data_IF_500701746752
#
_entry.id   IF_500701746752
#
_cell.length_a   1.000
_cell.length_b   1.000
_cell.length_c   1.000
_cell.angle_alpha   90.00
_cell.angle_beta   90.00
_cell.angle_gamma   90.00
#
_symmetry.space_group_name_H-M   'P 1'
#
loop_
_entity.id
_entity.type
_entity.pdbx_description
1 polymer ?
#
# COMPACT_ATOMS: atom_id res chain seq x y z
N UNK A 1 -7.45 17.92 -4.55
CA UNK A 1 -6.47 19.22 -4.28
C UNK A 1 -4.78 18.47 -5.27
N UNK A 2 -4.79 16.98 -4.47
CA UNK A 2 -3.86 16.51 -5.52
C UNK A 2 -3.44 16.13 -6.41
N UNK A 3 -4.10 16.74 -7.54
CA UNK A 3 -3.72 16.20 -9.21
C UNK A 3 -3.62 17.81 -9.21
N UNK A 4 -3.67 18.68 -8.77
CA UNK A 4 -2.67 20.55 -9.33
C UNK A 4 -1.46 20.09 -8.36
N UNK A 5 -1.63 19.20 -7.02
CA UNK A 5 -0.57 19.07 -6.60
C UNK A 5 0.85 18.41 -7.35
N UNK A 6 0.36 17.32 -7.81
CA UNK A 6 1.16 16.44 -9.07
C UNK A 6 1.29 17.29 -9.79
N UNK A 7 0.67 18.13 -10.81
CA UNK A 7 1.06 18.79 -12.16
C UNK A 7 1.89 20.32 -11.22
N UNK A 8 2.10 20.78 -10.38
CA UNK A 8 2.96 21.86 -9.65
C UNK A 8 4.41 21.08 -9.51
N UNK A 9 4.56 19.58 -8.34
CA UNK A 9 5.65 19.28 -8.52
C UNK A 9 6.02 18.49 -9.83
N UNK A 10 5.93 18.03 -10.60
CA UNK A 10 5.96 17.28 -12.24
C UNK A 10 6.34 18.79 -13.06
N UNK A 11 6.06 19.81 -12.59
CA UNK A 11 6.51 21.04 -13.15
C UNK A 11 7.80 22.09 -12.79
N UNK A 12 7.71 21.43 -11.44
CA UNK A 12 9.11 21.65 -10.87
C UNK A 12 10.17 20.88 -11.12
N UNK A 13 10.15 19.33 -10.95
CA UNK A 13 11.14 18.66 -11.23
C UNK A 13 11.38 18.36 -12.84
N UNK A 14 10.43 18.78 -13.42
CA UNK A 14 10.92 19.09 -15.05
C UNK A 14 11.80 20.10 -15.30
N UNK A 15 11.23 21.23 -14.88
CA UNK A 15 12.02 22.56 -14.90
C UNK A 15 13.56 22.56 -14.42
N UNK A 16 13.96 21.85 -13.30
CA UNK A 16 14.87 21.90 -11.81
C UNK A 16 15.71 20.95 -12.85
N UNK A 17 15.46 19.72 -13.08
CA UNK A 17 15.68 18.57 -14.46
C UNK A 17 16.52 19.14 -15.35
N UNK A 18 15.58 19.93 -16.50
CA UNK A 18 16.47 20.28 -17.39
C UNK A 18 17.44 21.49 -17.62
N UNK A 19 17.47 22.31 -16.03
CA UNK A 19 18.68 23.55 -15.75
C UNK A 19 19.67 22.14 -15.14
N UNK A 20 19.88 21.46 -14.63
CA UNK A 20 20.76 20.57 -14.46
C UNK A 20 21.42 19.99 -15.63
N UNK A 21 20.59 18.93 -15.96
CA UNK A 21 20.92 18.28 -17.64
C UNK A 21 21.97 19.35 -18.28
N UNK A 22 21.22 20.20 -18.40
CA UNK A 22 22.17 21.63 -19.15
C UNK A 22 23.46 22.33 -18.58
N UNK A 23 24.09 21.63 -17.72
CA UNK A 23 25.00 22.00 -16.98
C UNK A 23 26.13 20.77 -17.19
N UNK A 24 27.18 21.17 -17.63
CA UNK A 24 28.03 20.13 -17.86
C UNK A 24 29.26 19.82 -16.42
N UNK A 25 28.47 19.29 -15.74
CA UNK A 25 29.40 18.73 -14.50
C UNK A 25 29.72 17.92 -14.51
N UNK A 26 31.76 17.97 -14.31
CA UNK A 26 32.43 16.64 -14.04
C UNK A 26 32.46 16.01 -12.46
N UNK A 27 32.29 16.54 -12.08
CA UNK A 27 32.29 16.36 -10.30
C UNK A 27 31.06 15.44 -10.42
N UNK A 28 30.72 14.15 -10.06
CA UNK A 28 29.37 12.99 -10.43
C UNK A 28 28.91 13.28 -8.90
N UNK A 29 29.79 13.31 -7.45
CA UNK A 29 29.16 13.22 -6.31
C UNK A 29 27.73 14.69 -6.39
N UNK A 30 28.56 16.18 -7.03
CA UNK A 30 27.67 17.23 -6.68
C UNK A 30 26.91 17.11 -7.84
N UNK A 31 26.74 16.32 -8.71
CA UNK A 31 25.66 16.31 -9.60
C UNK A 31 24.29 15.64 -9.32
N UNK A 32 25.18 14.38 -7.82
CA UNK A 32 23.89 13.51 -6.77
C UNK A 32 23.31 14.75 -6.13
N UNK A 33 23.86 15.49 -5.46
CA UNK A 33 23.41 16.27 -4.57
C UNK A 33 22.04 17.10 -4.96
N UNK A 34 22.50 17.13 -6.51
CA UNK A 34 21.69 18.56 -7.32
C UNK A 34 19.48 17.89 -7.32
N UNK A 35 20.28 16.19 -7.66
CA UNK A 35 19.10 15.98 -7.71
C UNK A 35 18.55 15.27 -6.48
N UNK A 36 19.45 15.27 -5.41
CA UNK A 36 19.06 14.87 -4.23
C UNK A 36 17.97 16.61 -3.67
N UNK A 37 18.35 17.13 -3.45
CA UNK A 37 17.61 19.16 -3.40
C UNK A 37 16.74 19.40 -4.21
N UNK A 38 16.68 18.86 -5.44
CA UNK A 38 15.27 19.07 -6.57
C UNK A 38 14.23 18.46 -5.62
N UNK A 39 14.17 17.02 -5.18
CA UNK A 39 13.63 16.43 -4.38
C UNK A 39 13.22 16.85 -3.21
N UNK A 40 13.99 17.25 -2.25
CA UNK A 40 13.82 17.88 -1.21
C UNK A 40 12.90 19.09 -1.35
N UNK A 41 13.55 19.81 -2.22
CA UNK A 41 12.59 20.92 -2.55
C UNK A 41 10.96 21.30 -2.66
N UNK A 42 10.74 20.41 -3.97
CA UNK A 42 9.74 19.94 -4.65
C UNK A 42 8.71 19.69 -3.41
N UNK A 43 8.94 18.55 -2.60
CA UNK A 43 7.79 17.94 -1.38
C UNK A 43 7.97 18.90 0.09
N UNK A 44 9.54 20.21 0.43
CA UNK A 44 8.94 21.08 1.08
C UNK A 44 8.05 22.31 0.89
N UNK A 45 7.52 22.27 -0.87
CA UNK A 45 6.86 23.65 -1.07
C UNK A 45 5.42 23.44 -0.30
N UNK A 46 5.00 24.69 0.09
CA UNK A 46 3.62 24.64 0.86
C UNK A 46 1.93 24.19 -0.01
N UNK A 47 2.56 23.39 -0.92
CA UNK A 47 1.10 22.78 -1.32
C UNK A 47 1.34 21.50 -0.85
N UNK A 48 2.67 20.89 -1.09
CA UNK A 48 2.16 19.80 -0.89
C UNK A 48 2.54 19.26 0.36
N UNK A 49 3.23 19.43 1.80
CA UNK A 49 2.95 19.21 3.12
C UNK A 49 2.30 19.79 3.98
N UNK A 50 1.08 19.56 4.87
CA UNK A 50 0.54 20.55 5.43
C UNK A 50 1.56 21.23 6.13
N UNK A 51 1.35 22.68 6.44
CA UNK A 51 2.12 23.40 7.22
C UNK A 51 1.81 23.25 8.78
N UNK A 52 0.22 22.99 8.92
CA UNK A 52 -0.14 22.82 10.19
C UNK A 52 0.18 21.58 11.20
N UNK A 53 1.30 20.39 10.60
CA UNK A 53 1.67 19.41 11.19
C UNK A 53 2.66 19.20 11.24
N UNK A 54 3.43 20.28 11.44
CA UNK A 54 5.17 20.36 12.14
C UNK A 54 5.76 19.32 11.39
N UNK A 55 5.81 18.92 10.28
CA UNK A 55 6.20 18.40 8.88
C UNK A 55 7.24 19.07 8.33
N UNK A 56 8.85 18.65 8.00
CA UNK A 56 10.36 18.71 7.76
C UNK A 56 10.48 18.20 6.86
N UNK A 57 11.26 18.50 5.93
CA UNK A 57 12.12 17.45 4.44
C UNK A 57 13.21 17.98 4.70
N UNK A 58 13.89 16.96 5.04
CA UNK A 58 15.60 16.94 5.63
C UNK A 58 16.56 16.01 4.86
N UNK A 59 18.03 16.10 4.92
CA UNK A 59 19.06 15.27 4.46
C UNK A 59 19.19 14.71 5.90
N UNK A 60 19.80 13.53 6.35
CA UNK A 60 20.72 13.05 7.44
C UNK A 60 20.38 11.86 7.44
N UNK A 61 20.55 11.33 8.85
CA UNK A 61 20.90 10.03 9.77
C UNK A 61 19.27 9.82 10.56
N UNK A 62 19.36 8.79 10.64
CA UNK A 62 18.27 8.33 11.48
C UNK A 62 19.09 7.18 12.79
N UNK A 63 18.38 8.06 14.07
CA UNK A 63 18.78 6.67 15.10
C UNK A 63 17.33 5.86 15.34
N UNK A 64 17.70 4.63 15.81
CA UNK A 64 17.09 3.79 16.14
C UNK A 64 17.58 3.29 17.87
N UNK A 65 15.91 3.57 18.71
CA UNK A 65 16.76 3.47 20.28
C UNK A 65 18.21 4.45 21.05
N UNK A 66 18.28 5.20 20.14
CA UNK A 66 19.38 6.21 20.31
C UNK A 66 20.50 6.17 19.97
N UNK A 67 20.58 4.60 18.89
CA UNK A 67 22.01 4.69 18.03
C UNK A 67 21.80 5.15 16.69
N UNK A 68 22.61 6.06 16.06
CA UNK A 68 22.71 6.23 15.10
C UNK A 68 23.22 5.70 13.97
N UNK A 69 22.50 5.21 12.92
CA UNK A 69 23.17 4.73 11.98
C UNK A 69 23.68 5.36 11.18
N UNK A 70 24.75 4.36 10.38
CA UNK A 70 26.04 4.77 9.75
C UNK A 70 26.00 5.42 8.33
N UNK A 71 24.50 5.12 7.65
CA UNK A 71 24.18 5.01 6.43
C UNK A 71 23.33 6.62 6.75
N UNK A 72 23.77 7.37 5.27
CA UNK A 72 23.20 9.16 5.19
C UNK A 72 21.48 8.61 4.28
N UNK A 73 20.81 9.34 4.56
CA UNK A 73 19.59 9.86 3.86
C UNK A 73 19.62 10.40 2.87
N UNK A 74 19.38 10.66 1.67
CA UNK A 74 19.13 11.63 1.28
C UNK A 74 17.96 12.78 0.94
N UNK A 75 17.02 12.38 1.07
CA UNK A 75 15.88 12.78 2.09
C UNK A 75 14.99 12.30 2.76
N UNK A 76 14.13 12.72 3.92
CA UNK A 76 13.68 12.15 4.68
C UNK A 76 11.97 13.11 4.93
N UNK A 77 10.99 12.86 4.95
CA UNK A 77 9.94 13.84 5.32
C UNK A 77 9.65 13.23 7.01
N UNK A 78 10.07 13.78 7.62
CA UNK A 78 9.93 14.31 9.14
C UNK A 78 8.69 15.28 10.20
N UNK A 79 8.59 14.53 11.59
CA UNK A 79 7.79 15.16 12.59
C UNK A 79 8.41 15.75 13.03
N UNK A 80 8.38 17.54 13.70
CA UNK A 80 8.87 17.87 14.64
C UNK A 80 10.62 17.90 14.84
N UNK A 81 11.22 18.63 15.88
CA UNK A 81 12.47 18.73 15.65
C UNK A 81 13.46 17.54 15.61
N UNK A 82 14.32 17.90 14.97
CA UNK A 82 15.57 16.80 14.85
C UNK A 82 17.26 17.59 15.46
N UNK A 83 17.82 16.52 15.40
CA UNK A 83 19.17 17.10 16.00
C UNK A 83 19.95 17.38 14.83
N UNK A 84 20.65 18.81 14.27
CA UNK A 84 21.36 19.03 13.50
C UNK A 84 23.12 18.52 13.82
N UNK A 85 23.26 17.84 12.73
CA UNK A 85 24.71 17.36 13.11
C UNK A 85 25.97 18.34 12.67
N UNK A 86 26.02 18.32 14.16
CA UNK A 86 27.11 19.38 14.35
C UNK A 86 26.99 20.76 13.42
N UNK A 87 28.01 21.68 12.56
CA UNK A 87 27.56 22.64 12.14
C UNK A 87 27.28 22.49 9.80
N UNK A 88 26.80 21.40 10.06
CA UNK A 88 26.34 20.45 8.67
C UNK A 88 24.76 21.37 8.25
N UNK A 89 24.25 21.38 6.93
CA UNK A 89 22.67 21.52 7.44
C UNK A 89 22.36 19.38 6.66
N UNK A 90 22.87 18.66 7.60
CA UNK A 90 21.92 17.47 8.17
C UNK A 90 21.93 17.08 9.67
N UNK A 91 20.74 15.99 9.59
CA UNK A 91 19.96 16.27 10.66
C UNK A 91 19.73 14.40 11.17
N UNK A 92 19.86 14.53 12.61
CA UNK A 92 19.49 13.03 12.69
C UNK A 92 18.05 12.92 13.36
N UNK A 93 17.69 12.16 13.35
CA UNK A 93 15.90 12.32 13.68
C UNK A 93 15.66 10.40 14.21
N UNK A 94 15.30 10.12 14.81
CA UNK A 94 14.69 8.90 15.85
C UNK A 94 13.96 8.45 14.87
N UNK A 95 13.75 7.28 14.46
CA UNK A 95 13.20 6.36 13.27
C UNK A 95 11.37 6.74 13.15
N UNK A 96 11.32 6.79 14.80
CA UNK A 96 9.50 7.08 15.17
C UNK A 96 8.90 8.26 14.47
N UNK A 97 9.65 9.48 14.29
CA UNK A 97 9.55 10.54 13.94
C UNK A 97 10.02 10.81 12.60
N UNK A 98 9.88 9.49 11.63
CA UNK A 98 10.13 9.86 10.42
C UNK A 98 8.90 8.89 9.69
N UNK A 99 8.53 9.86 8.48
CA UNK A 99 7.81 9.38 7.50
C UNK A 99 7.48 8.51 6.26
N UNK A 100 8.39 9.36 5.57
CA UNK A 100 8.93 9.15 4.63
C UNK A 100 10.59 8.87 4.27
N UNK A 101 11.15 7.94 3.75
CA UNK A 101 12.55 7.79 3.25
C UNK A 101 12.75 7.75 1.94
N UNK A 102 13.81 8.53 1.06
CA UNK A 102 14.07 8.22 -0.39
C UNK A 102 15.33 8.04 -0.29
N UNK A 103 15.79 7.53 -1.20
CA UNK A 103 16.96 7.24 -1.92
C UNK A 103 16.80 7.64 -3.43
N UNK A 104 17.52 8.64 -3.81
CA UNK A 104 17.56 9.20 -5.39
C UNK A 104 18.16 8.73 -5.78
N UNK A 105 18.60 8.94 -7.33
CA UNK A 105 19.27 8.36 -8.45
C UNK A 105 18.98 9.45 -9.74
N UNK A 106 20.35 9.69 -9.95
CA UNK A 106 20.03 10.60 -11.60
C UNK A 106 19.76 9.50 -12.45
N UNK A 107 19.36 8.47 -12.56
CA UNK A 107 19.57 7.00 -13.71
C UNK A 107 19.58 6.19 -12.74
N UNK A 108 18.03 5.04 -12.44
CA UNK A 108 18.07 4.22 -11.89
C UNK A 108 18.49 3.26 -12.71
N UNK A 109 20.02 2.29 -12.83
CA UNK A 109 20.18 0.82 -13.11
C UNK A 109 19.82 -0.10 -12.56
N UNK A 110 20.10 -1.42 -12.60
CA UNK A 110 19.79 -2.82 -11.89
C UNK A 110 20.44 -2.71 -10.55
N UNK A 111 21.96 -2.37 -10.95
CA UNK A 111 22.97 -2.08 -10.00
C UNK A 111 22.61 -1.09 -8.58
N UNK A 112 22.13 0.24 -8.99
CA UNK A 112 21.52 1.47 -8.21
C UNK A 112 20.34 0.93 -7.01
N UNK A 113 19.53 0.40 -8.03
CA UNK A 113 18.42 -0.04 -7.85
C UNK A 113 18.69 -1.57 -6.43
N UNK A 114 19.27 -2.37 -7.20
CA UNK A 114 19.91 -2.97 -6.11
C UNK A 114 20.04 -2.40 -4.84
N UNK A 115 21.29 -1.64 -4.55
CA UNK A 115 22.09 -0.70 -3.70
C UNK A 115 20.84 -0.02 -2.83
N UNK A 116 20.17 0.94 -3.79
CA UNK A 116 19.16 1.48 -2.93
C UNK A 116 17.85 0.28 -2.28
N UNK A 117 17.57 -0.89 -3.05
CA UNK A 117 16.45 -1.82 -1.86
C UNK A 117 17.60 -2.42 -0.64
N UNK A 118 18.76 -2.60 -0.74
CA UNK A 118 19.34 -3.34 0.13
C UNK A 118 19.59 -2.19 1.27
N UNK A 119 19.99 -0.95 1.06
CA UNK A 119 19.77 0.49 2.06
C UNK A 119 18.77 0.28 2.63
N UNK A 120 17.82 0.65 1.88
CA UNK A 120 16.13 0.60 2.49
C UNK A 120 15.92 -0.47 3.55
N UNK A 121 16.24 -1.60 3.29
CA UNK A 121 15.80 -2.99 3.85
C UNK A 121 16.74 -2.70 4.81
N UNK A 122 17.90 -2.37 5.62
CA UNK A 122 18.39 -2.25 6.52
C UNK A 122 17.93 -1.39 7.62
N UNK A 123 17.38 -0.60 7.60
CA UNK A 123 16.69 0.52 7.71
C UNK A 123 15.04 0.00 8.27
N UNK A 124 14.62 -0.42 7.38
CA UNK A 124 13.61 -1.67 7.75
C UNK A 124 13.69 -2.99 8.89
N UNK A 125 14.89 -3.64 8.82
CA UNK A 125 15.19 -4.41 10.02
C UNK A 125 15.18 -3.79 11.02
N UNK A 126 16.21 -2.90 11.11
CA UNK A 126 16.03 -2.16 12.38
C UNK A 126 15.08 -1.52 12.95
N UNK A 127 14.04 -0.82 12.29
CA UNK A 127 12.96 -0.16 12.81
C UNK A 127 11.98 -2.04 13.21
N UNK A 128 12.21 -2.73 12.30
CA UNK A 128 11.58 -4.34 12.90
C UNK A 128 11.89 -4.69 14.50
N UNK A 129 13.08 -4.77 14.77
CA UNK A 129 13.53 -4.86 15.80
C UNK A 129 13.55 -4.03 17.01
N UNK A 130 13.16 -2.68 16.81
CA UNK A 130 12.97 -1.63 17.94
C UNK A 130 11.20 -2.09 18.03
N UNK A 131 10.19 -2.27 17.14
CA UNK A 131 9.27 -2.49 17.68
C UNK A 131 8.89 -3.69 18.30
N UNK A 132 9.41 -4.76 18.23
CA UNK A 132 9.54 -5.85 18.89
C UNK A 132 9.92 -5.61 19.99
N UNK A 133 11.29 -4.79 20.27
CA UNK A 133 11.79 -4.69 21.92
C UNK A 133 10.61 -3.74 22.46
N UNK A 134 9.99 -2.74 21.81
CA UNK A 134 8.83 -2.12 22.59
C UNK A 134 7.91 -3.15 23.02
N UNK A 135 7.17 -4.23 21.76
CA UNK A 135 6.14 -5.02 22.61
C UNK A 135 7.05 -5.83 23.77
N UNK A 136 7.73 -6.08 23.73
CA UNK A 136 8.53 -7.09 24.75
C UNK A 136 8.84 -6.71 25.99
N UNK A 137 9.55 -5.37 25.98
CA UNK A 137 10.16 -4.95 26.95
C UNK A 137 9.56 -3.30 27.75
N UNK A 138 8.63 -2.67 26.49
CA UNK A 138 8.07 -1.38 27.31
C UNK A 138 6.56 -1.81 27.61
N UNK A 139 6.00 -2.93 27.00
CA UNK A 139 4.77 -3.29 26.88
C UNK A 139 3.81 -2.55 25.88
N UNK A 140 4.40 -1.89 24.91
CA UNK A 140 3.98 -1.16 23.82
C UNK A 140 2.74 -1.99 22.83
N UNK A 141 1.34 -1.36 22.67
CA UNK A 141 0.14 -2.09 22.21
C UNK A 141 0.20 -0.92 21.03
N UNK A 142 0.44 -1.39 19.73
CA UNK A 142 -0.02 -0.74 18.05
C UNK A 142 -1.88 -0.94 18.42
N UNK A 143 -1.58 0.23 17.67
CA UNK A 143 -3.74 0.09 17.29
C UNK A 143 -3.35 -0.80 16.05
N UNK A 144 -4.57 -1.98 15.66
CA UNK A 144 -4.05 -2.19 15.06
C UNK A 144 -5.51 -2.34 13.94
N UNK A 145 -6.10 -1.18 13.82
CA UNK A 145 -7.69 -1.33 13.22
C UNK A 145 -7.42 -0.79 11.42
N UNK A 146 -5.70 -0.40 11.24
CA UNK A 146 -5.84 -0.79 9.55
C UNK A 146 -5.04 -2.14 9.08
N UNK A 147 -4.21 -2.38 10.28
CA UNK A 147 -4.08 -3.32 9.66
C UNK A 147 -4.56 -5.04 9.81
N UNK A 148 -5.87 -4.81 10.55
CA UNK A 148 -6.74 -5.63 11.04
C UNK A 148 -8.23 -6.02 10.15
N UNK A 149 -8.07 -4.79 9.19
CA UNK A 149 -9.30 -4.71 8.22
C UNK A 149 -7.72 -4.96 6.81
N UNK A 150 -7.27 -4.65 6.45
CA UNK A 150 -6.37 -5.49 5.53
C UNK A 150 -6.30 -6.69 5.40
N UNK A 151 -5.89 -7.14 6.86
CA UNK A 151 -5.77 -8.69 6.99
C UNK A 151 -6.25 -9.35 6.71
N UNK A 152 -8.27 -9.48 7.16
CA UNK A 152 -9.76 -9.32 6.84
C UNK A 152 -10.04 -9.70 5.77
N UNK A 153 -9.64 -8.25 5.03
CA UNK A 153 -9.67 -8.43 3.32
C UNK A 153 -8.80 -9.13 2.12
N UNK A 154 -7.45 -9.30 2.55
CA UNK A 154 -7.09 -10.52 2.14
C UNK A 154 -6.85 -11.67 2.15
N UNK A 155 -7.33 -11.86 3.89
CA UNK A 155 -7.86 -13.65 3.99
C UNK A 155 -9.24 -14.12 4.16
N UNK A 156 -10.04 -13.35 4.47
CA UNK A 156 -11.52 -13.70 4.87
C UNK A 156 -11.77 -13.72 6.33
N UNK A 157 -10.41 -13.69 6.72
CA UNK A 157 -10.72 -14.38 8.61
C UNK A 157 -10.65 -13.47 9.13
N UNK A 158 -10.82 -13.20 10.50
CA UNK A 158 -10.83 -12.21 11.97
C UNK A 158 -9.60 -11.96 11.93
N UNK A 159 -8.82 -11.31 12.02
CA UNK A 159 -7.77 -10.28 12.66
C UNK A 159 -7.52 -10.58 14.07
N UNK A 160 -6.22 -10.89 14.61
CA UNK A 160 -6.31 -10.69 16.19
C UNK A 160 -7.02 -9.64 16.84
N UNK A 161 -7.19 -9.42 18.05
CA UNK A 161 -7.84 -8.26 18.45
C UNK A 161 -6.67 -7.56 19.40
N UNK A 162 -5.57 -8.19 19.48
CA UNK A 162 -4.02 -7.71 19.99
C UNK A 162 -3.27 -8.28 19.65
N UNK A 163 -2.15 -7.69 19.20
CA UNK A 163 -0.76 -8.04 18.23
C UNK A 163 -0.14 -9.28 19.12
N UNK A 164 -0.21 -9.67 20.51
CA UNK A 164 0.13 -10.73 20.92
C UNK A 164 -0.45 -12.08 21.19
N UNK A 165 -1.67 -11.91 20.30
CA UNK A 165 -2.18 -12.80 19.57
C UNK A 165 -2.06 -13.55 18.34
N UNK A 166 -0.93 -13.15 17.93
CA UNK A 166 -0.36 -13.05 16.29
C UNK A 166 0.31 -14.92 16.60
N UNK A 167 0.22 -15.30 17.53
CA UNK A 167 0.62 -16.68 18.13
C UNK A 167 -0.26 -17.22 17.91
N UNK A 168 -1.43 -17.19 18.10
CA UNK A 168 -2.70 -17.79 17.99
C UNK A 168 -3.20 -17.92 16.17
N UNK A 169 -3.14 -17.76 15.04
CA UNK A 169 -2.88 -17.53 13.97
C UNK A 169 -2.01 -18.51 13.75
N UNK A 170 -2.66 -19.32 12.34
CA UNK A 170 -2.06 -20.24 11.51
C UNK A 170 -0.47 -19.35 11.00
N UNK A 171 0.85 -19.80 11.15
CA UNK A 171 2.08 -19.29 10.26
C UNK A 171 1.62 -18.25 9.86
N UNK A 172 1.16 -19.06 8.67
CA UNK A 172 1.36 -18.77 7.08
C UNK A 172 0.10 -16.93 7.36
N UNK A 173 -0.39 -16.74 8.28
CA UNK A 173 -1.19 -15.64 8.66
C UNK A 173 -0.78 -14.48 9.75
N UNK A 174 0.06 -15.58 10.45
CA UNK A 174 0.78 -14.60 10.94
C UNK A 174 1.97 -14.17 10.59
N UNK A 175 2.30 -14.55 9.95
CA UNK A 175 3.64 -13.78 8.81
C UNK A 175 3.11 -12.59 7.72
N UNK A 176 1.83 -12.82 7.60
CA UNK A 176 1.12 -11.63 6.77
C UNK A 176 0.44 -10.61 7.66
N UNK A 177 -0.03 -10.82 8.88
CA UNK A 177 -0.37 -9.99 10.04
C UNK A 177 0.75 -8.83 10.34
N UNK A 178 1.80 -9.51 10.70
CA UNK A 178 2.96 -9.36 10.98
C UNK A 178 3.65 -7.74 9.63
N UNK A 179 3.25 -8.89 8.81
CA UNK A 179 3.99 -7.61 7.38
C UNK A 179 3.12 -6.38 7.33
N UNK A 180 1.28 -6.51 7.61
CA UNK A 180 0.91 -5.33 7.53
C UNK A 180 1.02 -4.73 8.65
N UNK A 181 0.75 -5.16 10.08
CA UNK A 181 1.39 -4.41 11.17
C UNK A 181 2.46 -3.30 10.98
N UNK A 182 3.65 -3.66 10.33
CA UNK A 182 5.15 -3.46 9.95
C UNK A 182 4.73 -2.32 8.87
N UNK A 183 4.08 -2.20 7.99
CA UNK A 183 3.91 -1.61 6.90
C UNK A 183 2.84 -0.23 7.48
N UNK A 184 2.42 -0.32 8.60
CA UNK A 184 1.29 1.05 8.86
C UNK A 184 2.43 1.95 9.72
N UNK A 185 3.39 1.45 10.45
CA UNK A 185 4.34 2.09 11.18
C UNK A 185 5.14 2.74 10.44
N UNK A 186 6.04 1.34 9.60
CA UNK A 186 7.64 2.06 9.24
C UNK A 186 7.08 2.90 8.24
N UNK A 187 8.62 3.95 8.41
CA UNK A 187 8.31 4.99 7.41
C UNK A 187 8.34 4.62 5.99
N UNK A 188 6.90 5.18 5.10
CA UNK A 188 7.47 4.76 3.76
C UNK A 188 8.70 4.24 2.82
N UNK A 189 9.01 4.08 2.37
CA UNK A 189 10.32 3.86 1.41
C UNK A 189 10.25 4.17 0.06
N UNK A 190 10.61 5.05 -0.69
CA UNK A 190 10.88 5.25 -1.89
C UNK A 190 11.95 5.50 -2.46
N UNK A 191 12.05 5.03 -3.65
CA UNK A 191 13.44 4.89 -4.35
C UNK A 191 12.72 5.55 -6.00
N UNK A 192 13.64 6.88 -6.08
CA UNK A 192 13.39 7.98 -6.77
C UNK A 192 14.36 8.10 -7.97
N UNK A 193 14.52 7.44 -9.23
CA UNK A 193 14.83 7.62 -10.63
C UNK A 193 14.27 8.67 -11.29
N UNK A 194 15.17 9.88 -11.41
CA UNK A 194 15.12 11.05 -12.64
C UNK A 194 15.07 10.06 -14.03
N UNK A 195 15.96 9.21 -14.26
CA UNK A 195 16.15 8.64 -15.19
C UNK A 195 16.29 7.10 -15.13
N UNK A 196 16.36 6.28 -16.57
CA UNK A 196 16.67 4.70 -16.02
C UNK A 196 15.74 4.01 -17.20
N UNK A 197 15.19 3.10 -17.06
CA UNK A 197 14.30 2.29 -17.33
C UNK A 197 13.43 2.83 -18.58
N UNK A 198 13.66 2.22 -19.91
CA UNK A 198 12.49 2.57 -20.98
C UNK A 198 11.30 2.50 -21.17
N UNK A 199 11.10 1.14 -20.33
CA UNK A 199 9.94 0.34 -20.46
C UNK A 199 9.29 0.14 -19.19
N UNK A 200 8.08 0.05 -19.33
CA UNK A 200 7.24 -0.41 -17.85
C UNK A 200 7.89 -2.17 -17.65
N UNK A 201 8.10 -2.92 -18.70
CA UNK A 201 8.33 -4.14 -18.90
C UNK A 201 10.18 -4.72 -18.17
N UNK A 202 10.91 -3.48 -18.35
CA UNK A 202 12.27 -3.39 -18.00
C UNK A 202 12.29 -3.13 -16.89
N UNK A 203 11.91 -2.08 -16.01
CA UNK A 203 11.39 -1.92 -14.87
C UNK A 203 11.07 -3.36 -14.15
N UNK A 204 9.78 -3.79 -13.91
CA UNK A 204 9.30 -4.71 -13.80
C UNK A 204 10.53 -5.95 -13.40
N UNK A 205 10.96 -6.19 -14.79
CA UNK A 205 12.26 -7.69 -14.97
C UNK A 205 13.12 -7.26 -14.18
N UNK A 206 13.98 -5.71 -13.99
CA UNK A 206 14.61 -5.55 -13.05
C UNK A 206 14.81 -6.11 -11.73
N UNK A 207 13.34 -5.42 -11.37
CA UNK A 207 12.55 -5.95 -9.72
C UNK A 207 12.87 -7.36 -8.85
N UNK A 208 12.34 -8.17 -10.68
CA UNK A 208 11.85 -9.89 -10.58
C UNK A 208 13.46 -10.38 -10.25
N UNK A 209 14.08 -10.03 -11.08
CA UNK A 209 15.81 -10.11 -11.33
C UNK A 209 17.02 -10.19 -10.09
N UNK A 210 16.11 -9.23 -9.05
CA UNK A 210 16.94 -8.91 -7.95
C UNK A 210 16.41 -9.59 -7.07
N UNK A 211 15.34 -9.79 -7.10
CA UNK A 211 14.14 -11.25 -5.78
C UNK A 211 15.00 -12.43 -6.08
N UNK A 212 15.22 -12.06 -7.14
CA UNK A 212 15.39 -13.96 -7.55
C UNK A 212 17.14 -14.16 -7.21
N UNK A 213 17.74 -13.25 -7.46
CA UNK A 213 19.30 -13.15 -7.32
C UNK A 213 19.68 -13.11 -6.17
N UNK A 214 18.64 -12.63 -5.15
CA UNK A 214 19.00 -12.23 -3.59
C UNK A 214 18.88 -13.69 -2.69
N UNK A 215 17.50 -14.60 -3.49
CA UNK A 215 17.11 -15.93 -2.83
C UNK A 215 18.39 -16.88 -3.57
N UNK A 216 18.71 -16.53 -4.69
CA UNK A 216 20.20 -17.75 -4.73
C UNK A 216 21.39 -17.20 -4.20
N UNK A 217 21.60 -15.70 -3.84
CA UNK A 217 23.11 -15.76 -2.98
C UNK A 217 22.76 -16.00 -1.86
N UNK A 218 21.94 -16.14 -0.94
CA UNK A 218 22.30 -15.57 0.36
C UNK A 218 21.05 -17.11 1.20
N UNK A 219 20.52 -17.85 0.36
CA UNK A 219 19.47 -19.00 0.88
C UNK A 219 18.57 -18.25 1.17
N UNK A 220 17.97 -17.23 1.71
CA UNK A 220 16.84 -16.30 2.20
C UNK A 220 16.87 -15.51 1.74
N UNK A 221 15.37 -15.19 0.67
CA UNK A 221 15.20 -13.93 -0.33
C UNK A 221 14.20 -13.47 0.62
N UNK A 222 13.75 -12.21 -0.01
CA UNK A 222 13.59 -10.77 0.51
C UNK A 222 12.22 -11.11 1.15
N UNK A 223 11.42 -10.90 1.75
CA UNK A 223 10.45 -10.93 2.60
C UNK A 223 9.98 -9.49 2.19
N UNK A 224 8.38 -9.78 1.76
CA UNK A 224 7.22 -8.24 1.69
C UNK A 224 7.88 -7.19 2.81
N UNK A 225 8.31 -7.03 3.98
CA UNK A 225 8.57 -6.25 4.65
C UNK A 225 10.06 -5.45 3.99
N UNK A 226 10.54 -5.68 3.64
CA UNK A 226 11.52 -5.62 2.95
C UNK A 226 11.46 -4.52 1.47
N UNK A 227 10.38 -4.83 0.87
CA UNK A 227 10.39 -4.34 -0.36
C UNK A 227 10.12 -2.77 -0.29
N UNK A 228 10.59 -1.92 -0.96
CA UNK A 228 9.98 -0.02 -1.40
C UNK A 228 8.99 -0.02 -1.53
N UNK A 229 8.27 0.38 -0.31
CA UNK A 229 7.06 1.07 -1.19
C UNK A 229 6.33 1.82 -2.37
N UNK A 230 7.93 2.29 -2.96
CA UNK A 230 7.34 3.24 -4.48
C UNK A 230 8.76 2.67 -5.00
N UNK A 231 8.93 2.38 -6.03
CA UNK A 231 10.14 3.07 -7.11
C UNK A 231 9.59 3.55 -7.91
N UNK A 232 10.41 4.86 -8.60
CA UNK A 232 10.09 5.39 -9.85
C UNK A 232 11.24 5.61 -10.91
N UNK A 233 10.94 5.05 -11.76
CA UNK A 233 12.52 5.26 -13.25
C UNK A 233 11.51 5.91 -14.28
N UNK A 234 12.14 7.41 -14.84
CA UNK A 234 10.99 7.59 -15.92
C UNK A 234 9.70 8.21 -15.40
N UNK A 235 9.03 7.70 -16.46
CA UNK A 235 7.19 7.21 -16.35
C UNK A 235 6.78 6.15 -15.37
N UNK A 236 7.87 5.29 -15.38
CA UNK A 236 7.37 3.95 -14.91
C UNK A 236 7.69 3.87 -12.87
N UNK A 237 6.32 3.43 -12.60
CA UNK A 237 6.54 3.17 -11.15
C UNK A 237 6.29 1.78 -11.16
N UNK A 238 6.92 0.61 -10.03
CA UNK A 238 6.38 -0.13 -9.17
C UNK A 238 6.09 0.32 -7.84
N UNK A 239 4.66 -0.37 -6.95
CA UNK A 239 4.40 0.13 -5.94
C UNK A 239 3.74 -0.87 -5.62
N UNK A 240 4.22 -0.76 -4.17
CA UNK A 240 3.88 -1.88 -2.74
C UNK A 240 1.85 -1.21 -2.56
N UNK A 241 1.25 -2.95 -2.72
CA UNK A 241 0.05 -2.00 -2.36
C UNK A 241 -0.08 -3.05 -1.20
N UNK A 242 0.24 -1.79 -0.18
CA UNK A 242 0.06 -2.59 1.43
C UNK A 242 -0.92 -1.79 2.54
N UNK A 243 -2.30 -1.48 0.82
CA UNK A 243 -3.46 -0.54 1.52
C UNK A 243 -3.51 0.12 1.69
N UNK A 244 -2.27 1.64 1.46
CA UNK A 244 -1.77 2.80 1.89
C UNK A 244 -0.95 3.30 0.90
N UNK A 245 -1.89 4.31 0.06
CA UNK A 245 -3.15 3.86 -0.08
C UNK A 245 -3.41 2.81 -1.28
N UNK A 246 -2.84 2.02 -1.68
CA UNK A 246 -3.45 0.70 -3.07
C UNK A 246 -3.62 -0.57 -2.24
N UNK A 247 -4.16 -1.15 -2.97
CA UNK A 247 -4.85 -2.58 -2.52
C UNK A 247 -5.28 -3.17 -3.62
N UNK A 248 -4.92 -4.17 -3.78
CA UNK A 248 -4.96 -5.14 -5.04
C UNK A 248 -5.10 -6.74 -4.94
N UNK A 249 -6.17 -7.25 -4.32
CA UNK A 249 -6.51 -8.74 -4.35
C UNK A 249 -6.80 -9.64 -5.45
N UNK A 250 -6.83 -10.77 -5.27
CA UNK A 250 -7.11 -11.42 -6.34
C UNK A 250 -8.00 -12.75 -5.77
N UNK A 251 -9.15 -12.23 -5.50
CA UNK A 251 -9.95 -13.55 -4.51
C UNK A 251 -9.23 -13.73 -3.00
N UNK A 252 -9.79 -14.62 -2.59
CA UNK A 252 -9.41 -14.95 -0.99
C UNK A 252 -7.65 -15.40 -1.07
N UNK A 253 -6.93 -14.72 -0.17
CA UNK A 253 -5.97 -15.14 -0.02
C UNK A 253 -4.75 -15.62 -0.64
N UNK A 254 -5.21 -14.15 -2.04
CA UNK A 254 -4.27 -13.89 -2.98
C UNK A 254 -3.85 -12.60 -2.88
N UNK A 255 -2.72 -12.16 -1.86
CA UNK A 255 -2.10 -10.64 -1.84
C UNK A 255 -1.14 -10.12 -3.43
N UNK A 256 -2.02 -9.41 -4.29
CA UNK A 256 -0.99 -8.80 -5.18
C UNK A 256 -0.35 -7.84 -4.81
N UNK A 257 0.97 -8.12 -3.65
CA UNK A 257 1.88 -7.56 -3.52
C UNK A 257 2.33 -6.02 -3.73
N UNK A 258 2.92 -6.22 -5.14
CA UNK A 258 3.16 -5.04 -5.51
C UNK A 258 2.46 -4.75 -7.57
N UNK A 259 2.55 -3.75 -7.41
CA UNK A 259 1.71 -3.48 -9.19
C UNK A 259 2.62 -2.39 -9.63
N UNK A 260 2.72 -2.23 -10.89
CA UNK A 260 3.41 -1.41 -11.93
C UNK A 260 2.28 -0.75 -12.34
N UNK A 261 2.64 0.94 -12.70
CA UNK A 261 2.17 1.36 -13.89
C UNK A 261 3.22 2.50 -14.48
N UNK A 262 2.95 2.89 -15.80
CA UNK A 262 3.53 3.78 -16.83
C UNK A 262 3.41 5.14 -16.68
N UNK A 263 2.55 5.92 -15.90
CA UNK A 263 2.05 7.25 -15.68
C UNK A 263 2.29 7.52 -14.24
N UNK A 264 2.62 9.48 -14.44
CA UNK A 264 2.41 9.90 -13.04
C UNK A 264 3.28 9.97 -11.71
N UNK A 265 4.30 9.68 -12.06
CA UNK A 265 5.26 9.12 -10.95
C UNK A 265 4.90 10.17 -9.56
N UNK A 266 4.81 11.63 -9.63
CA UNK A 266 4.54 12.89 -8.91
C UNK A 266 3.06 12.41 -8.35
N UNK A 267 2.44 12.50 -9.01
CA UNK A 267 1.25 11.66 -8.48
C UNK A 267 0.99 10.53 -7.37
N UNK A 268 1.97 9.40 -7.99
CA UNK A 268 2.44 8.20 -6.64
C UNK A 268 2.99 8.60 -6.32
N UNK A 269 3.67 9.39 -5.86
CA UNK A 269 4.49 9.42 -4.43
C UNK A 269 3.92 10.28 -3.96
N UNK A 270 3.20 11.47 -4.31
CA UNK A 270 2.06 12.10 -3.01
C UNK A 270 0.77 11.62 -2.75
N UNK A 271 0.54 10.21 -3.12
CA UNK A 271 -0.31 9.42 -2.54
C UNK A 271 0.35 8.99 -1.41
N UNK A 272 1.51 8.05 -1.88
CA UNK A 272 2.14 7.53 -0.75
C UNK A 272 2.47 8.45 0.63
N UNK A 273 2.89 9.85 0.33
CA UNK A 273 3.19 11.05 1.07
C UNK A 273 1.87 11.04 2.06
N UNK A 274 0.92 11.24 1.27
CA UNK A 274 -0.45 11.72 1.77
C UNK A 274 -1.05 10.91 2.70
N UNK A 275 -1.08 9.74 1.95
CA UNK A 275 -1.46 8.09 2.84
C UNK A 275 -0.67 8.49 3.94
N UNK A 276 0.88 8.39 3.97
CA UNK A 276 1.51 8.36 5.31
C UNK A 276 1.25 9.11 6.03
N UNK A 277 0.82 10.49 5.92
CA UNK A 277 0.71 11.65 7.11
C UNK A 277 -0.57 11.22 7.62
N UNK A 278 -1.72 10.82 6.58
CA UNK A 278 -2.90 10.76 6.66
C UNK A 278 -2.98 9.66 8.00
N UNK A 279 -2.26 8.67 7.89
CA UNK A 279 -2.30 7.29 8.48
C UNK A 279 -1.51 7.70 10.34
N UNK A 280 -0.38 8.61 10.55
CA UNK A 280 0.25 8.94 11.04
C UNK A 280 -0.13 9.86 12.06
N UNK A 281 -0.85 11.10 11.62
CA UNK A 281 -1.84 12.17 12.00
C UNK A 281 -3.44 12.00 12.85
N UNK A 282 -3.90 10.80 11.55
CA UNK A 282 -5.46 10.35 12.26
C UNK A 282 -5.92 11.55 11.35
N UNK A 283 -5.42 12.01 10.25
CA UNK A 283 -6.19 13.60 9.63
C UNK A 283 -6.28 12.89 8.34
N UNK A 284 -7.74 13.21 7.54
CA UNK A 284 -7.84 13.75 5.96
C UNK A 284 -7.16 14.37 5.52
N UNK A 285 -6.69 13.76 4.33
CA UNK A 285 -6.14 14.46 3.33
C UNK A 285 -6.81 15.21 2.31
N UNK A 286 -6.49 16.61 1.70
CA UNK A 286 -7.63 17.06 0.77
C UNK A 286 -7.75 16.29 -0.85
N UNK A 287 -7.87 15.06 -0.58
CA UNK A 287 -8.23 14.22 -2.02
C UNK A 287 -8.99 15.05 -2.42
N UNK A 288 -9.11 14.35 -4.41
CA UNK A 288 -10.48 15.11 -5.12
C UNK A 288 -11.34 13.37 -5.29
N UNK A 289 -12.88 14.28 -4.98
CA UNK A 289 -13.55 12.99 -4.81
C UNK A 289 -14.19 12.79 -6.26
N UNK A 290 -13.06 11.69 -6.88
CA UNK A 290 -13.49 11.47 -8.15
C UNK A 290 -13.85 9.99 -8.52
N UNK A 291 -14.44 9.42 -9.83
CA UNK A 291 -14.09 7.83 -10.16
C UNK A 291 -13.20 7.61 -11.01
N UNK A 292 -12.44 8.63 -10.87
CA UNK A 292 -10.93 8.54 -11.49
C UNK A 292 -10.00 7.79 -10.69
N UNK A 293 -9.07 6.22 -11.05
CA UNK A 293 -8.20 5.70 -9.95
C UNK A 293 -7.06 5.34 -10.66
N UNK A 294 -5.86 4.95 -10.43
CA UNK A 294 -4.80 4.71 -11.05
C UNK A 294 -4.64 3.38 -11.81
N UNK A 295 -4.25 3.12 -12.83
CA UNK A 295 -4.72 2.01 -13.90
C UNK A 295 -3.26 1.03 -13.69
N UNK A 296 -2.91 0.63 -12.23
CA UNK A 296 -2.16 -0.39 -11.51
C UNK A 296 -2.33 -1.66 -12.78
N UNK A 297 -0.90 -1.95 -13.33
CA UNK A 297 -0.91 -3.70 -13.15
C UNK A 297 -0.31 -4.82 -12.46
N UNK A 298 -0.80 -5.77 -12.00
CA UNK A 298 -0.30 -6.72 -10.80
C UNK A 298 0.67 -7.32 -12.07
N UNK A 299 1.80 -7.41 -10.75
CA UNK A 299 3.21 -7.76 -11.05
C UNK A 299 3.47 -9.14 -9.75
N UNK A 300 3.38 -8.75 -8.88
CA UNK A 300 3.51 -10.08 -8.01
C UNK A 300 2.52 -10.42 -6.84
N UNK A 301 1.92 -11.36 -6.96
CA UNK A 301 1.09 -12.06 -6.18
C UNK A 301 2.14 -13.02 -5.13
N UNK A 302 2.02 -12.43 -3.27
CA UNK A 302 2.51 -13.14 -2.80
C UNK A 302 1.72 -14.24 -1.48
N UNK A 303 2.40 -15.20 -1.81
CA UNK A 303 1.39 -16.34 -0.75
C UNK A 303 2.33 -16.55 0.57
N UNK A 304 1.78 -16.44 1.33
CA UNK A 304 2.14 -17.09 3.21
C UNK A 304 2.12 -18.38 2.75
N UNK A 305 3.47 -18.97 3.31
CA UNK A 305 3.59 -20.57 3.06
C UNK A 305 4.04 -21.15 4.22
N UNK A 306 4.46 -21.87 4.61
CA UNK A 306 5.06 -22.91 5.43
C UNK A 306 5.00 -24.33 4.73
N UNK A 307 7.04 -24.14 4.56
CA UNK A 307 7.32 -25.59 4.08
C UNK A 307 8.06 -26.30 5.29
N UNK A 308 7.93 -27.36 5.95
CA UNK A 308 8.27 -28.07 7.43
C UNK A 308 8.35 -26.80 8.48
N UNK A 309 9.44 -26.73 8.72
CA UNK A 309 9.71 -25.76 9.99
C UNK A 309 9.59 -24.17 9.73
N UNK A 310 10.05 -23.87 8.40
CA UNK A 310 9.91 -22.70 7.87
C UNK A 310 8.86 -21.70 7.23
N UNK A 311 8.52 -20.61 7.48
CA UNK A 311 7.88 -19.58 6.92
C UNK A 311 8.55 -18.80 6.46
N UNK A 312 7.67 -18.60 5.37
CA UNK A 312 7.92 -17.34 4.25
C UNK A 312 6.57 -17.27 3.23
N UNK A 313 7.66 -16.57 2.34
CA UNK A 313 6.43 -15.85 0.89
C UNK A 313 6.89 -16.73 0.01
N UNK A 314 5.88 -17.20 -0.81
CA UNK A 314 5.88 -17.56 -2.07
C UNK A 314 5.22 -16.38 -3.00
N UNK A 315 6.22 -16.50 -3.73
CA UNK A 315 5.49 -15.00 -4.87
C UNK A 315 5.49 -15.95 -6.59
N UNK A 316 4.72 -15.60 -7.26
CA UNK A 316 3.98 -15.56 -8.69
C UNK A 316 4.35 -14.53 -9.21
N UNK A 317 4.77 -14.28 -9.89
CA UNK A 317 5.25 -13.27 -11.01
C UNK A 317 4.23 -13.41 -12.09
N UNK A 318 3.41 -12.33 -12.77
CA UNK A 318 2.83 -11.65 -13.81
C UNK A 318 3.32 -11.13 -14.75
N UNK A 319 4.08 -11.43 -15.97
CA UNK A 319 4.76 -10.42 -16.77
C UNK A 319 4.42 -10.44 -18.39
N UNK A 320 3.40 -9.98 -18.15
CA UNK A 320 3.18 -9.93 -19.84
C UNK A 320 3.61 -8.39 -20.42
N UNK A 321 3.29 -9.11 -22.13
CA UNK A 321 4.27 -8.19 -22.96
C UNK A 321 4.09 -6.65 -23.07
N UNK A 322 5.28 -6.04 -23.16
CA UNK A 322 5.17 -4.14 -22.95
C UNK A 322 3.62 -3.89 -23.99
N UNK A 323 3.55 -4.58 -24.88
CA UNK A 323 2.09 -4.48 -25.48
C UNK A 323 1.19 -4.16 -24.34
N UNK A 324 1.03 -5.26 -23.93
CA UNK A 324 -0.41 -5.60 -22.48
C UNK A 324 0.01 -4.07 -21.74
N UNK A 325 1.23 -4.03 -21.46
CA UNK A 325 1.38 -2.47 -20.47
C UNK A 325 1.20 -1.14 -20.99
N UNK A 326 0.73 -1.27 -22.37
CA UNK A 326 0.29 0.28 -22.53
C UNK A 326 -1.18 -0.09 -22.36
N UNK A 327 -1.61 1.01 -21.43
CA UNK A 327 -2.61 1.60 -21.23
C UNK A 327 -3.16 2.59 -20.87
N UNK A 328 -4.12 3.34 -20.29
CA UNK A 328 -4.29 4.71 -19.99
C UNK A 328 -3.77 5.07 -18.81
N UNK A 329 -3.86 5.72 -18.50
CA UNK A 329 -2.84 6.49 -17.01
C UNK A 329 -4.10 6.24 -15.55
N UNK A 330 -5.59 6.24 -16.31
CA UNK A 330 -6.34 5.94 -15.05
C UNK A 330 -7.52 5.04 -15.59
N UNK A 331 -8.23 4.62 -14.98
CA UNK A 331 -9.21 3.61 -15.13
C UNK A 331 -10.20 4.31 -14.12
N UNK A 332 -11.70 4.15 -14.41
CA UNK A 332 -13.02 4.35 -13.77
C UNK A 332 -12.91 3.31 -12.36
N UNK A 333 -13.19 3.80 -11.23
CA UNK A 333 -13.17 2.96 -9.99
C UNK A 333 -14.71 2.63 -9.93
N UNK A 334 -14.57 1.54 -9.37
CA UNK A 334 -16.17 0.36 -9.63
C UNK A 334 -16.19 0.02 -8.16
N UNK A 335 -17.10 -0.15 -7.13
CA UNK A 335 -17.70 -0.89 -6.39
C UNK A 335 -17.41 -2.10 -6.60
N UNK A 336 -17.48 -3.38 -5.63
CA UNK A 336 -17.57 -4.46 -5.57
C UNK A 336 -19.03 -5.07 -5.91
N UNK A 337 -19.29 -5.70 -7.12
CA UNK A 337 -20.61 -6.63 -8.00
C UNK A 337 -21.00 -7.81 -6.36
N UNK A 338 -22.35 -7.44 -6.70
CA UNK A 338 -22.40 -8.76 -5.66
C UNK A 338 -24.28 -9.20 -6.55
N UNK A 339 -23.75 -10.71 -6.68
CA UNK A 339 -25.45 -10.93 -7.25
C UNK A 339 -26.75 -11.24 -6.14
N UNK A 340 -28.18 -11.40 -6.94
CA UNK A 340 -28.95 -11.99 -6.23
C UNK A 340 -29.03 -12.54 -4.90
N UNK A 341 -28.20 -13.85 -4.56
CA UNK A 341 -28.22 -14.68 -3.96
C UNK A 341 -27.17 -13.67 -3.00
N UNK A 342 -26.46 -13.22 -3.47
CA UNK A 342 -25.34 -12.43 -2.13
C UNK A 342 -26.17 -11.54 -1.25
N UNK A 343 -26.65 -10.65 -2.37
CA UNK A 343 -27.67 -9.81 -1.42
C UNK A 343 -28.78 -10.12 -0.85
N UNK A 344 -29.46 -11.16 -1.37
CA UNK A 344 -29.89 -12.16 -0.13
C UNK A 344 -30.00 -12.26 1.23
N UNK A 345 -28.23 -13.04 1.08
CA UNK A 345 -27.81 -13.32 2.20
C UNK A 345 -27.33 -12.19 3.12
N UNK A 346 -27.03 -11.44 2.17
CA UNK A 346 -26.46 -10.29 3.09
C UNK A 346 -27.79 -9.77 3.89
N UNK A 347 -29.15 -9.46 3.53
CA UNK A 347 -29.92 -8.88 4.00
C UNK A 347 -30.60 -9.59 5.40
N UNK A 348 -30.29 -11.35 4.86
CA UNK A 348 -30.75 -11.94 5.98
C UNK A 348 -30.04 -11.54 7.50
N UNK A 349 -28.41 -11.53 7.05
CA UNK A 349 -27.33 -11.05 8.24
C UNK A 349 -27.94 -10.19 9.18
N UNK A 350 -28.70 -9.12 8.36
CA UNK A 350 -28.68 -7.86 8.83
C UNK A 350 -30.26 -8.10 9.95
N UNK A 351 -30.84 -9.17 9.42
CA UNK A 351 -32.40 -9.79 10.18
C UNK A 351 -31.43 -10.27 11.13
N UNK A 352 -30.95 -10.96 11.18
CA UNK A 352 -29.53 -11.61 12.26
C UNK A 352 -28.97 -11.08 13.35
N UNK A 353 -28.68 -10.10 13.19
CA UNK A 353 -28.43 -9.09 14.14
C UNK A 353 -26.61 -9.01 13.55
N UNK A 354 -26.13 -9.27 12.02
CA UNK A 354 -25.16 -9.19 11.45
C UNK A 354 -24.00 -10.47 11.01
N UNK A 355 -24.47 -11.59 11.31
CA UNK A 355 -24.27 -12.58 11.25
C UNK A 355 -25.21 -13.71 10.41
N UNK A 356 -23.97 -14.54 9.73
CA UNK A 356 -24.78 -15.76 9.02
C UNK A 356 -23.78 -17.14 9.26
N UNK A 357 -24.69 -17.61 9.73
CA UNK A 357 -24.35 -19.20 9.95
C UNK A 357 -24.20 -20.23 9.30
N UNK A 358 -22.79 -20.78 8.72
CA UNK A 358 -22.35 -21.46 7.37
C UNK A 358 -23.56 -23.05 7.53
N UNK A 359 -22.98 -23.25 9.03
CA UNK A 359 -23.86 -24.53 9.36
C UNK A 359 -25.45 -24.58 9.09
N UNK A 360 -26.21 -23.30 9.22
CA UNK A 360 -27.30 -23.21 8.51
C UNK A 360 -28.02 -23.74 7.13
N UNK A 361 -28.89 -24.41 7.18
CA UNK A 361 -28.65 -24.99 5.55
C UNK A 361 -28.94 -24.50 4.59
N UNK A 362 -28.71 -24.53 3.90
CA UNK A 362 -28.47 -23.11 2.42
C UNK A 362 -29.29 -23.71 1.08
N UNK A 363 -30.40 -24.62 1.33
CA UNK A 363 -30.36 -25.76 0.10
C UNK A 363 -31.68 -24.49 -0.79
N UNK A 364 -31.99 -23.99 0.03
CA UNK A 364 -33.21 -22.55 -0.35
C UNK A 364 -32.05 -21.82 -1.55
N UNK A 365 -31.14 -21.34 -1.63
CA UNK A 365 -30.60 -20.82 -2.12
C UNK A 365 -30.12 -21.55 -3.85
N UNK A 366 -29.83 -22.70 -3.50
CA UNK A 366 -29.90 -23.47 -4.70
C UNK A 366 -31.28 -24.02 -5.84
N UNK A 367 -32.30 -23.64 -4.48
CA UNK A 367 -33.80 -23.76 -5.13
C UNK A 367 -34.05 -22.78 -5.63
N UNK A 368 -33.88 -21.51 -5.03
CA UNK A 368 -34.48 -19.86 -5.26
C UNK A 368 -33.13 -19.35 -6.48
N UNK A 369 -32.29 -19.64 -6.41
CA UNK A 369 -31.03 -18.82 -7.42
C UNK A 369 -30.18 -19.77 -8.15
N UNK A 370 -30.24 -21.00 -7.76
CA UNK A 370 -29.33 -22.31 -8.89
C UNK A 370 -28.00 -21.80 -8.38
N UNK A 371 -27.49 -21.02 -7.64
CA UNK A 371 -26.61 -20.92 -6.34
C UNK A 371 -26.22 -21.73 -5.38
N UNK A 372 -25.51 -23.11 -4.90
CA UNK A 372 -24.72 -22.52 -3.66
C UNK A 372 -24.32 -22.22 -2.46
N UNK A 373 -24.42 -22.43 -1.48
CA UNK A 373 -24.17 -21.84 -0.43
C UNK A 373 -22.51 -21.60 -0.44
N UNK A 374 -21.49 -22.36 -1.15
CA UNK A 374 -19.97 -22.06 -1.31
C UNK A 374 -20.10 -21.15 -1.83
N UNK A 375 -20.85 -20.96 -3.20
CA UNK A 375 -20.10 -20.01 -4.35
C UNK A 375 -20.82 -18.71 -3.43
N UNK A 376 -21.86 -18.43 -3.23
CA UNK A 376 -22.28 -17.73 -2.50
C UNK A 376 -21.23 -16.71 -1.06
N UNK A 377 -20.83 -17.68 -0.60
CA UNK A 377 -19.63 -17.30 0.27
C UNK A 377 -18.29 -16.86 -0.09
N UNK A 378 -17.92 -17.59 -1.12
CA UNK A 378 -16.79 -17.17 -1.91
C UNK A 378 -17.08 -15.87 -2.63
N UNK A 379 -17.93 -15.18 -3.15
CA UNK A 379 -18.65 -14.36 -3.61
C UNK A 379 -18.29 -13.10 -3.21
N UNK A 380 -19.07 -13.34 -1.47
CA UNK A 380 -18.93 -12.31 -0.53
C UNK A 380 -17.54 -12.34 -0.05
N UNK A 381 -16.48 -13.30 0.17
CA UNK A 381 -15.36 -13.35 0.81
C UNK A 381 -14.38 -12.68 -0.10
N UNK A 382 -14.72 -12.89 -1.40
CA UNK A 382 -13.76 -12.06 -2.48
C UNK A 382 -13.97 -10.85 -2.63
N UNK A 383 -15.33 -10.48 -2.46
CA UNK A 383 -15.68 -8.60 -2.50
C UNK A 383 -14.34 -8.20 -1.54
N UNK A 384 -13.62 -8.81 -0.50
CA UNK A 384 -13.26 -7.91 0.65
C UNK A 384 -13.93 -7.01 1.64
N UNK A 385 -14.98 -7.32 1.62
CA UNK A 385 -16.30 -6.91 2.60
C UNK A 385 -16.72 -7.44 3.81
N UNK A 386 -16.47 -8.70 3.57
CA UNK A 386 -17.15 -10.26 4.42
C UNK A 386 -15.64 -10.80 5.10
N UNK A 387 -16.14 -11.66 5.66
CA UNK A 387 -14.83 -12.18 6.47
C UNK A 387 -15.79 -13.87 7.12
N UNK A 388 -15.29 -14.74 7.22
CA UNK A 388 -16.08 -16.54 8.03
C UNK A 388 -14.88 -15.61 9.26
N UNK A 389 -15.76 -15.69 10.18
CA UNK A 389 -15.74 -15.42 11.72
C UNK A 389 -16.12 -17.36 11.80
N UNK A 390 -15.10 -17.90 12.25
CA UNK A 390 -15.66 -19.31 12.77
C UNK A 390 -16.72 -20.10 12.28
N UNK A 391 -17.28 -19.85 11.15
CA UNK A 391 -18.24 -20.50 10.03
C UNK A 391 -19.49 -19.35 11.09
N UNK A 392 -19.54 -18.24 10.82
CA UNK A 392 -20.20 -17.24 10.93
C UNK A 392 -19.84 -15.98 10.18
N UNK A 393 -20.55 -15.94 8.82
CA UNK A 393 -19.84 -14.81 7.80
C UNK A 393 -20.36 -13.56 8.40
N UNK A 394 -19.57 -12.15 8.32
CA UNK A 394 -20.20 -11.60 8.61
C UNK A 394 -18.98 -10.47 7.99
N UNK A 395 -19.63 -8.83 7.90
CA UNK A 395 -18.98 -7.80 6.99
C UNK A 395 -17.90 -7.54 8.04
N UNK A 396 -16.76 -6.64 7.51
CA UNK A 396 -15.65 -6.39 8.14
C UNK A 396 -15.96 -5.39 8.83
N UNK A 397 -16.29 -4.47 7.84
CA UNK A 397 -16.48 -2.95 8.61
C UNK A 397 -17.46 -2.87 8.92
N UNK A 398 -17.88 -1.70 10.54
CA UNK A 398 -18.71 -1.34 10.83
C UNK A 398 -20.15 -0.72 10.08
N UNK A 399 -19.49 -0.58 8.77
CA UNK A 399 -21.02 0.15 7.86
C UNK A 399 -20.61 0.25 6.75
N UNK A 400 -21.47 -0.17 6.14
CA UNK A 400 -21.37 -0.19 4.53
C UNK A 400 -22.45 -0.28 3.67
N UNK A 401 -22.46 0.55 2.80
CA UNK A 401 -23.67 1.00 1.74
C UNK A 401 -23.92 -0.49 0.66
N UNK A 402 -24.97 -0.80 0.81
CA UNK A 402 -25.49 -1.43 -0.73
C UNK A 402 -26.25 -0.76 -1.52
N UNK A 403 -25.74 -0.79 -2.56
CA UNK A 403 -27.18 -0.46 -3.59
C UNK A 403 -27.96 -1.99 -4.62
N UNK A 404 -29.00 -1.83 -4.30
CA UNK A 404 -29.65 -2.42 -5.09
C UNK A 404 -30.87 -2.59 -6.37
N UNK A 405 -30.19 -3.24 -7.26
CA UNK A 405 -30.91 -2.77 -8.61
C UNK A 405 -32.01 -3.49 -8.82
N UNK A 406 -33.17 -2.97 -10.10
CA UNK A 406 -33.92 -3.42 -10.08
C UNK A 406 -34.01 -5.23 -10.80
N UNK A 407 -33.12 -5.48 -10.41
CA UNK A 407 -33.10 -7.13 -11.20
C UNK A 407 -32.51 -7.84 -9.80
N UNK A 408 -32.23 -7.22 -8.61
CA UNK A 408 -32.07 -7.67 -7.87
C UNK A 408 -30.48 -7.81 -6.99
N UNK A 409 -29.66 -7.80 -8.45
CA UNK A 409 -27.94 -7.73 -8.51
C UNK A 409 -27.71 -6.37 -7.56
N UNK A 410 -26.78 -5.80 -7.41
CA UNK A 410 -26.27 -5.01 -6.48
C UNK A 410 -24.69 -4.61 -6.36
N UNK A 411 -24.78 -3.83 -5.63
CA UNK A 411 -22.75 -3.20 -5.36
C UNK A 411 -22.85 -3.02 -4.12
N UNK A 412 -21.74 -2.91 -3.11
CA UNK A 412 -21.07 -2.78 -2.29
C UNK A 412 -19.83 -2.17 -2.05
N UNK A 413 -19.88 -0.89 -1.09
CA UNK A 413 -18.89 -0.22 -1.14
C UNK A 413 -18.70 0.85 0.56
N UNK A 414 -17.59 0.83 1.04
CA UNK A 414 -17.72 1.27 2.29
C UNK A 414 -17.44 3.45 1.82
N UNK A 415 -16.93 3.64 1.01
CA UNK A 415 -16.85 4.68 0.52
C UNK A 415 -18.40 5.13 0.27
N UNK A 416 -19.24 5.99 0.99
CA UNK A 416 -20.42 6.64 0.52
C UNK A 416 -20.45 7.15 -0.68
N UNK A 417 -19.19 8.37 -0.58
CA UNK A 417 -19.44 9.27 -1.37
C UNK A 417 -19.11 9.19 -2.81
N UNK A 418 -17.86 7.99 -3.06
CA UNK A 418 -17.53 7.37 -4.16
C UNK A 418 -18.56 6.30 -4.89
N UNK A 419 -19.80 5.71 -4.26
CA UNK A 419 -20.57 5.38 -4.49
C UNK A 419 -21.74 6.14 -4.64
N UNK A 420 -22.11 6.93 -4.54
CA UNK A 420 -23.04 8.25 -4.80
C UNK A 420 -22.94 8.72 -6.42
N UNK A 421 -21.13 8.93 -6.35
CA UNK A 421 -21.09 9.39 -7.33
C UNK A 421 -21.07 8.48 -8.76
N UNK A 422 -20.52 7.07 -8.88
CA UNK A 422 -20.36 6.03 -9.00
C UNK A 422 -22.13 5.53 -9.54
N UNK A 423 -23.13 5.65 -9.00
CA UNK A 423 -24.31 5.43 -9.09
C UNK A 423 -24.90 6.79 -9.82
N UNK A 424 -24.61 7.65 -9.67
CA UNK A 424 -25.24 8.69 -10.08
C UNK A 424 -24.80 8.97 -11.66
N UNK A 425 -23.58 8.53 -12.23
CA UNK A 425 -23.24 8.16 -13.52
C UNK A 425 -24.11 7.46 -14.26
N UNK A 426 -25.21 6.75 -13.84
CA UNK A 426 -25.94 5.43 -14.18
C UNK A 426 -27.50 5.69 -14.21
N UNK A 427 -28.08 5.40 -15.44
CA UNK A 427 -29.46 5.42 -15.72
C UNK A 427 -30.45 4.50 -15.19
N UNK A 428 -29.49 3.34 -14.23
CA UNK A 428 -30.56 2.31 -13.51
C UNK A 428 -31.10 2.94 -12.22
N UNK A 429 -32.38 1.72 -12.02
CA UNK A 429 -33.03 2.51 -10.75
C UNK A 429 -32.08 1.64 -9.93
N UNK A 430 -31.89 2.41 -8.41
CA UNK A 430 -31.30 1.77 -7.46
C UNK A 430 -32.13 1.79 -5.72
N UNK A 431 -31.92 1.32 -4.69
CA UNK A 431 -31.96 1.56 -3.70
C UNK A 431 -30.83 1.23 -3.12
N UNK A 432 -30.68 2.52 -2.25
CA UNK A 432 -29.41 2.20 -1.06
C UNK A 432 -29.66 1.96 0.31
N UNK A 433 -28.96 1.21 0.71
CA UNK A 433 -29.62 0.10 2.26
C UNK A 433 -27.81 0.45 3.21
N UNK A 434 -28.48 0.87 3.96
CA UNK A 434 -27.14 1.18 5.02
C UNK A 434 -26.88 0.30 5.50
N UNK A 435 -25.60 -0.59 5.57
CA UNK A 435 -25.51 -1.78 6.57
C UNK A 435 -24.80 -1.57 7.84
N UNK A 436 -25.58 -0.98 8.86
CA UNK A 436 -24.70 -1.26 9.93
C UNK A 436 -24.60 -1.75 11.16
N UNK A 437 -23.59 -2.30 11.46
CA UNK A 437 -23.30 -3.36 12.45
C UNK A 437 -22.64 -3.00 13.58
N UNK A 438 -23.44 -3.63 15.11
CA UNK A 438 -22.86 -2.96 16.11
C UNK A 438 -21.94 -4.04 16.98
#
# INVERSE_FOLDING_TARGET
MIEKASEILEQFIATESQLVEGIKMPHMPTLGSAYEEITRQGIDSNFIIPKGLDLKVVSGFISVAGEMLPEQIDCMLVHGDGERYGLTEQYIYDIELVLCIFEVKKTLNKTDFKDAFEHLNKIRQKFAQLFEKKLIEDGYEPDLTAASKLFSQITGKPAPEKYHNIHDLEPEDGILFYALVQECYAPASIIHGYGGYKTESGLRKAFVDILSEEKDSNGIGFGIPSFPTLVTANNFCLVKNNGFPYMALRGVNNWIAVSSTRHNPAYMMLEIIWSKISLYFDVSMPWKDTLETENLSPLLTAIARKEGEQVGWWYRTNEPSEKLLQREAKVEWTPSFLSEAAITLTNLMLIRGGQFDVSESSCWLKDKFGATFDEVTEELLSSGYFMDDNGLIRPIETVSYIATFDDNSGVIATDRKLLDLWLGEREQEFVISVFAFL
#
